data_IF_654764329985
#
_entry.id   IF_654764329985
#
_cell.length_a   1.000
_cell.length_b   1.000
_cell.length_c   1.000
_cell.angle_alpha   90.00
_cell.angle_beta   90.00
_cell.angle_gamma   90.00
#
_symmetry.space_group_name_H-M   'P 1'
#
loop_
_entity.id
_entity.type
_entity.pdbx_description
1 polymer ?
#
# COMPACT_ATOMS: atom_id res chain seq x y z
N UNK A 1 -34.18 50.21 -13.45
CA UNK A 1 -33.51 49.15 -14.43
C UNK A 1 -32.37 48.58 -13.28
N UNK A 2 -33.10 47.56 -12.90
CA UNK A 2 -32.58 46.73 -12.06
C UNK A 2 -32.01 45.52 -12.60
N UNK A 3 -31.24 44.86 -12.76
CA UNK A 3 -30.27 44.09 -13.28
C UNK A 3 -30.78 42.52 -12.68
N UNK A 4 -31.46 42.26 -12.48
CA UNK A 4 -31.25 40.84 -11.67
C UNK A 4 -30.39 39.61 -12.37
N UNK A 5 -29.07 39.94 -11.78
CA UNK A 5 -27.89 38.57 -12.12
C UNK A 5 -28.32 37.33 -11.10
N UNK A 6 -28.80 36.93 -12.48
CA UNK A 6 -29.70 35.41 -12.57
C UNK A 6 -28.42 34.68 -12.21
N UNK A 7 -27.31 33.99 -11.25
CA UNK A 7 -26.07 33.41 -11.74
C UNK A 7 -26.71 31.90 -10.96
N UNK A 8 -27.04 31.24 -12.06
CA UNK A 8 -27.26 29.72 -12.30
C UNK A 8 -26.12 29.19 -11.87
N UNK A 9 -26.00 28.46 -10.75
CA UNK A 9 -24.98 27.56 -9.87
C UNK A 9 -25.22 26.31 -10.67
N UNK A 10 -25.47 26.06 -12.02
CA UNK A 10 -25.26 24.73 -12.37
C UNK A 10 -24.20 23.40 -11.00
N UNK A 11 -25.16 22.91 -10.75
CA UNK A 11 -24.65 21.88 -10.04
C UNK A 11 -24.18 20.84 -10.45
N UNK A 12 -23.00 20.74 -10.83
CA UNK A 12 -22.17 19.91 -11.36
C UNK A 12 -21.77 18.88 -10.65
N UNK A 13 -22.57 18.61 -9.77
CA UNK A 13 -22.70 16.94 -8.89
C UNK A 13 -23.21 16.13 -9.75
N UNK A 14 -22.25 15.81 -10.92
CA UNK A 14 -21.93 14.57 -11.09
C UNK A 14 -21.86 13.52 -10.17
N UNK A 15 -23.15 13.17 -9.27
CA UNK A 15 -23.56 12.13 -8.62
C UNK A 15 -22.34 10.93 -9.52
N UNK A 16 -21.50 10.41 -8.45
CA UNK A 16 -21.03 9.26 -9.15
C UNK A 16 -22.04 7.86 -9.03
N UNK A 17 -23.39 8.33 -9.74
CA UNK A 17 -24.24 6.93 -10.17
C UNK A 17 -23.72 5.97 -10.32
N UNK A 18 -23.45 4.53 -9.58
CA UNK A 18 -22.85 3.75 -9.86
C UNK A 18 -24.47 2.77 -10.55
N UNK A 19 -24.62 3.23 -11.47
CA UNK A 19 -25.78 2.52 -12.24
C UNK A 19 -24.99 1.55 -13.37
N UNK A 20 -24.71 0.29 -13.03
CA UNK A 20 -23.54 -0.13 -13.45
C UNK A 20 -24.69 -0.97 -13.94
N UNK A 21 -25.56 -0.90 -14.90
CA UNK A 21 -26.71 -1.33 -15.77
C UNK A 21 -25.95 -2.09 -16.62
N UNK A 22 -25.30 -2.87 -16.17
CA UNK A 22 -24.96 -3.92 -17.04
C UNK A 22 -26.19 -5.00 -17.53
N UNK A 23 -27.19 -4.79 -17.80
CA UNK A 23 -28.12 -5.44 -18.31
C UNK A 23 -27.44 -5.96 -20.07
N UNK A 24 -27.04 -6.61 -19.98
CA UNK A 24 -26.94 -7.72 -20.90
C UNK A 24 -27.01 -8.82 -21.16
N UNK A 25 -27.76 -9.00 -22.73
CA UNK A 25 -28.68 -10.30 -22.99
C UNK A 25 -28.52 -11.24 -22.66
N UNK A 26 -29.40 -11.94 -22.44
CA UNK A 26 -29.41 -13.38 -21.83
C UNK A 26 -29.13 -14.62 -22.27
N UNK A 27 -28.14 -14.93 -23.45
CA UNK A 27 -27.76 -15.73 -24.54
C UNK A 27 -26.47 -15.95 -24.51
N UNK A 28 -25.51 -16.65 -23.67
CA UNK A 28 -24.68 -17.48 -24.01
C UNK A 28 -24.17 -18.54 -22.26
N UNK A 29 -25.33 -19.47 -22.66
CA UNK A 29 -25.33 -20.34 -21.63
C UNK A 29 -24.13 -21.54 -22.01
N UNK A 30 -23.38 -21.69 -21.43
CA UNK A 30 -22.53 -23.08 -20.51
C UNK A 30 -21.45 -23.56 -20.24
N UNK A 31 -20.64 -22.85 -21.37
CA UNK A 31 -18.61 -23.20 -21.46
C UNK A 31 -18.31 -21.86 -20.60
N UNK A 32 -18.15 -21.14 -20.50
CA UNK A 32 -17.52 -20.02 -19.75
C UNK A 32 -18.06 -19.81 -17.90
N UNK A 33 -18.59 -21.13 -17.38
CA UNK A 33 -18.55 -20.67 -15.65
C UNK A 33 -17.89 -20.42 -15.28
N UNK A 34 -16.54 -20.56 -14.56
CA UNK A 34 -15.37 -19.93 -13.89
C UNK A 34 -15.15 -19.13 -14.71
N UNK A 35 -14.42 -18.64 -15.79
CA UNK A 35 -13.72 -17.70 -16.36
C UNK A 35 -14.61 -16.84 -16.06
N UNK A 36 -16.09 -16.72 -16.72
CA UNK A 36 -17.00 -15.40 -16.79
C UNK A 36 -17.58 -15.07 -15.22
N UNK A 37 -17.25 -15.79 -14.21
CA UNK A 37 -17.14 -15.13 -12.90
C UNK A 37 -15.94 -15.10 -12.25
N UNK A 38 -14.65 -15.43 -12.71
CA UNK A 38 -13.50 -14.57 -12.22
C UNK A 38 -12.78 -13.80 -12.85
N UNK A 39 -14.04 -13.53 -13.93
CA UNK A 39 -13.57 -11.81 -14.92
C UNK A 39 -14.17 -10.92 -14.17
N UNK A 40 -15.33 -10.76 -13.57
CA UNK A 40 -16.47 -9.95 -13.25
C UNK A 40 -15.34 -9.00 -12.58
N UNK A 41 -15.65 -7.43 -12.69
CA UNK A 41 -15.03 -6.58 -12.02
C UNK A 41 -14.92 -6.46 -10.52
N UNK A 42 -16.22 -6.98 -9.81
CA UNK A 42 -16.69 -6.95 -8.68
C UNK A 42 -15.73 -8.16 -7.77
N UNK A 43 -15.77 -9.67 -8.58
CA UNK A 43 -15.05 -10.40 -8.10
C UNK A 43 -13.39 -9.78 -7.80
N UNK A 44 -12.97 -9.52 -8.98
CA UNK A 44 -11.73 -8.82 -9.23
C UNK A 44 -11.28 -8.18 -7.84
N UNK A 45 -11.89 -7.03 -7.67
CA UNK A 45 -12.24 -6.25 -6.46
C UNK A 45 -11.96 -7.00 -5.16
N UNK A 46 -12.79 -8.39 -4.78
CA UNK A 46 -12.90 -8.98 -3.79
C UNK A 46 -11.73 -9.54 -3.57
N UNK A 47 -11.01 -10.33 -4.53
CA UNK A 47 -9.83 -11.07 -4.95
C UNK A 47 -8.62 -10.06 -4.48
N UNK A 48 -8.86 -9.04 -4.59
CA UNK A 48 -7.51 -7.81 -4.41
C UNK A 48 -7.38 -7.45 -2.98
N UNK A 49 -8.96 -7.18 -2.88
CA UNK A 49 -9.60 -7.22 -1.19
C UNK A 49 -8.70 -8.29 -0.17
N UNK A 50 -8.86 -9.69 -0.44
CA UNK A 50 -8.52 -10.45 0.41
C UNK A 50 -7.05 -10.93 -0.04
N UNK A 51 -6.37 -11.08 -0.78
CA UNK A 51 -4.81 -10.65 -1.08
C UNK A 51 -4.13 -9.59 -0.38
N UNK A 52 -4.63 -8.39 -0.42
CA UNK A 52 -4.50 -7.20 -0.01
C UNK A 52 -4.68 -7.12 1.60
N UNK A 53 -6.06 -7.87 2.20
CA UNK A 53 -5.53 -8.17 3.58
C UNK A 53 -4.57 -9.00 4.36
N UNK A 54 -3.93 -10.46 3.24
CA UNK A 54 -3.09 -11.12 3.85
C UNK A 54 -1.39 -10.37 4.09
N UNK A 55 -1.35 -9.44 2.77
CA UNK A 55 -0.19 -8.75 2.84
C UNK A 55 -0.22 -7.60 3.73
N UNK A 56 -1.54 -6.94 4.05
CA UNK A 56 -1.76 -6.30 5.40
C UNK A 56 -0.82 -6.27 6.91
N UNK A 57 -1.20 -8.14 7.08
CA UNK A 57 -1.29 -8.83 8.02
C UNK A 57 0.71 -8.53 8.46
N UNK A 58 1.03 -9.16 6.73
CA UNK A 58 2.78 -9.11 7.15
C UNK A 58 3.24 -7.98 7.22
N UNK A 59 2.52 -6.79 6.55
CA UNK A 59 3.12 -5.24 6.79
C UNK A 59 3.28 -4.96 8.43
N UNK A 60 1.77 -5.39 8.80
CA UNK A 60 2.01 -4.82 10.43
C UNK A 60 2.87 -5.15 11.00
N UNK A 61 3.08 -6.56 11.06
CA UNK A 61 4.36 -7.28 11.91
C UNK A 61 5.60 -6.36 11.47
N UNK A 62 5.94 -6.08 10.29
CA UNK A 62 6.49 -5.39 9.72
C UNK A 62 6.74 -3.96 9.98
N UNK A 63 6.20 -3.15 9.95
CA UNK A 63 5.86 -1.99 10.23
C UNK A 63 5.95 -1.90 12.28
N UNK A 64 5.50 -2.81 13.14
CA UNK A 64 6.07 -2.91 14.61
C UNK A 64 7.78 -3.46 14.52
N UNK A 65 8.10 -4.02 13.75
CA UNK A 65 9.34 -4.17 14.20
C UNK A 65 10.33 -3.43 13.96
N UNK A 66 10.44 -2.65 12.48
CA UNK A 66 10.55 -1.06 12.37
C UNK A 66 10.44 -0.11 13.14
N UNK A 67 9.34 0.07 14.32
CA UNK A 67 9.27 0.96 15.01
C UNK A 67 9.96 0.54 16.45
N UNK A 68 10.58 -0.49 16.48
CA UNK A 68 11.32 -1.04 17.28
C UNK A 68 13.10 -0.49 17.07
N UNK A 69 12.99 -0.20 15.97
CA UNK A 69 14.48 0.64 15.91
C UNK A 69 14.75 1.59 17.06
N UNK A 70 13.25 2.65 17.07
CA UNK A 70 13.72 3.40 18.05
C UNK A 70 13.85 3.72 19.66
N UNK A 71 14.28 1.94 19.63
CA UNK A 71 14.61 1.09 20.83
C UNK A 71 16.05 1.02 20.63
N UNK A 72 16.64 1.07 19.62
CA UNK A 72 17.87 0.74 19.48
C UNK A 72 17.89 -0.65 18.53
N UNK A 73 19.37 -1.11 18.50
CA UNK A 73 19.94 -2.58 17.95
C UNK A 73 18.72 -3.67 18.51
N UNK A 74 19.01 -3.78 19.76
CA UNK A 74 17.98 -4.59 20.79
C UNK A 74 16.48 -4.78 20.27
N UNK A 75 15.92 -3.67 20.31
CA UNK A 75 14.42 -3.08 19.92
C UNK A 75 13.97 -3.67 18.36
N UNK A 76 15.00 -3.30 17.58
CA UNK A 76 14.59 -4.05 16.50
C UNK A 76 15.02 -5.73 16.10
N UNK A 77 15.94 -5.71 16.61
CA UNK A 77 16.70 -7.68 16.45
C UNK A 77 15.83 -8.36 17.15
N UNK A 78 15.18 -7.71 18.23
CA UNK A 78 14.26 -8.67 19.23
C UNK A 78 13.30 -8.45 18.84
N UNK A 79 12.88 -7.89 17.97
CA UNK A 79 10.95 -7.80 17.74
C UNK A 79 11.18 -8.69 16.29
N UNK A 80 11.93 -8.67 15.65
CA UNK A 80 12.78 -9.55 14.19
C UNK A 80 12.92 -10.71 14.68
N UNK A 81 13.24 -11.17 15.49
CA UNK A 81 13.61 -12.82 16.24
C UNK A 81 12.41 -13.09 16.74
N UNK A 82 11.47 -12.29 17.61
CA UNK A 82 10.14 -12.84 17.68
C UNK A 82 9.13 -12.98 17.08
N UNK A 83 9.23 -12.33 15.78
CA UNK A 83 8.12 -12.51 14.59
C UNK A 83 9.00 -13.40 13.19
N UNK A 84 10.49 -13.92 13.82
CA UNK A 84 10.54 -14.61 12.28
C UNK A 84 10.06 -15.79 12.16
N UNK A 85 9.33 -16.42 13.43
CA UNK A 85 8.65 -17.72 13.15
C UNK A 85 7.44 -17.81 12.05
N UNK A 86 7.09 -15.97 12.00
CA UNK A 86 6.13 -15.96 11.21
C UNK A 86 6.49 -15.30 9.72
N UNK A 87 8.17 -14.39 9.91
CA UNK A 87 8.31 -14.54 8.66
C UNK A 87 8.76 -15.42 8.11
N UNK A 88 9.08 -16.28 8.57
CA UNK A 88 10.10 -17.46 7.62
C UNK A 88 9.49 -19.07 7.79
N UNK A 89 8.08 -18.85 8.25
CA UNK A 89 7.34 -19.96 8.21
C UNK A 89 7.06 -20.22 6.14
N UNK A 90 7.41 -21.41 5.89
CA UNK A 90 7.08 -21.74 4.40
C UNK A 90 5.95 -21.72 3.50
N UNK A 91 5.11 -21.76 4.14
CA UNK A 91 3.47 -21.63 3.85
C UNK A 91 2.98 -20.43 3.52
N UNK A 92 3.44 -19.66 5.16
CA UNK A 92 2.88 -18.35 4.87
C UNK A 92 3.70 -17.36 4.15
N UNK A 93 5.09 -17.82 3.56
CA UNK A 93 6.22 -17.12 3.04
C UNK A 93 5.13 -17.32 1.36
N UNK A 94 5.13 -18.83 0.77
CA UNK A 94 4.61 -18.74 -0.79
C UNK A 94 2.99 -18.13 -0.38
N UNK A 95 2.15 -18.18 0.64
CA UNK A 95 0.93 -17.54 0.64
C UNK A 95 1.37 -16.06 0.45
N UNK A 96 2.21 -15.46 1.31
CA UNK A 96 2.26 -13.88 1.04
C UNK A 96 2.68 -13.56 -0.14
N UNK A 97 3.53 -14.45 -1.24
CA UNK A 97 4.12 -14.52 -2.18
C UNK A 97 3.47 -14.19 -3.56
N UNK A 98 2.00 -15.51 -3.37
CA UNK A 98 0.88 -15.64 -3.98
C UNK A 98 0.31 -14.58 -4.13
N UNK A 99 0.09 -13.78 -2.63
CA UNK A 99 -0.72 -12.89 -2.41
C UNK A 99 -0.70 -11.69 -3.59
N UNK A 100 0.83 -11.40 -3.53
CA UNK A 100 1.88 -10.03 -3.88
C UNK A 100 1.52 -10.06 -5.23
N UNK A 101 1.87 -11.02 -6.02
CA UNK A 101 1.36 -11.21 -7.47
C UNK A 101 -0.02 -11.53 -7.89
N UNK A 102 -0.66 -12.05 -7.45
CA UNK A 102 -2.49 -11.98 -7.44
C UNK A 102 -2.83 -10.83 -7.51
N UNK A 103 -2.38 -9.99 -6.34
CA UNK A 103 -2.88 -8.15 -5.86
C UNK A 103 -2.05 -7.44 -7.27
N UNK A 104 -1.19 -7.91 -7.39
CA UNK A 104 -0.96 -6.90 -8.80
C UNK A 104 -1.03 -7.41 -9.67
N UNK A 105 -0.99 -8.45 -10.35
CA UNK A 105 -2.27 -9.15 -11.29
C UNK A 105 -3.26 -8.36 -11.25
N UNK A 106 -4.44 -8.53 -10.35
CA UNK A 106 -5.79 -8.11 -10.52
C UNK A 106 -5.78 -6.02 -10.55
N UNK A 107 -4.65 -5.61 -9.98
CA UNK A 107 -4.39 -4.11 -10.20
C UNK A 107 -4.04 -4.31 -12.00
N UNK A 108 -3.40 -4.24 -12.66
CA UNK A 108 -2.75 -4.60 -14.18
C UNK A 108 -4.03 -4.58 -14.42
N UNK A 109 -4.63 -6.28 -14.44
CA UNK A 109 -6.41 -6.45 -15.38
C UNK A 109 -6.77 -5.83 -15.29
N UNK A 110 -7.20 -4.59 -14.17
CA UNK A 110 -8.23 -3.69 -14.02
C UNK A 110 -8.04 -2.60 -14.76
N UNK A 111 -6.56 -2.22 -14.98
CA UNK A 111 -6.12 -0.73 -15.90
C UNK A 111 -6.17 -1.30 -17.37
N UNK A 112 -6.05 -2.50 -17.37
CA UNK A 112 -5.58 -2.65 -19.03
C UNK A 112 -7.28 -3.26 -19.80
N UNK A 113 -8.38 -3.60 -18.54
CA UNK A 113 -9.79 -3.77 -18.97
C UNK A 113 -10.53 -2.89 -19.11
N UNK A 114 -10.18 -1.56 -18.29
CA UNK A 114 -10.75 -0.41 -18.16
C UNK A 114 -10.79 0.74 -18.55
N UNK A 115 -9.73 0.82 -19.67
CA UNK A 115 -9.24 1.75 -20.42
C UNK A 115 -9.40 1.55 -22.08
N UNK A 116 -11.44 2.63 -21.95
CA UNK A 116 -11.75 2.93 -22.94
C UNK A 116 -11.88 4.33 -23.18
N UNK A 117 -11.80 5.14 -21.60
CA UNK A 117 -11.94 6.24 -21.87
C UNK A 117 -11.43 6.84 -20.44
N UNK A 118 -10.27 7.88 -20.69
CA UNK A 118 -9.81 8.80 -19.46
C UNK A 118 -8.30 9.06 -19.38
N UNK A 119 -7.48 9.52 -19.70
CA UNK A 119 -6.18 9.98 -19.76
C UNK A 119 -5.34 10.38 -18.77
N UNK A 120 -6.35 9.90 -17.51
CA UNK A 120 -5.49 10.22 -15.77
C UNK A 120 -5.25 9.29 -15.13
N UNK A 121 -4.13 9.44 -14.53
CA UNK A 121 -3.94 8.12 -14.06
C UNK A 121 -3.74 7.75 -12.30
N UNK A 122 -4.52 9.01 -12.12
CA UNK A 122 -5.09 9.03 -10.87
C UNK A 122 -6.30 9.91 -10.33
N UNK A 123 -7.32 9.71 -9.32
CA UNK A 123 -8.41 10.75 -9.34
C UNK A 123 -7.83 11.91 -8.65
N UNK A 124 -8.17 13.17 -9.27
CA UNK A 124 -7.88 14.41 -8.99
C UNK A 124 -9.12 15.15 -7.87
N UNK A 125 -8.89 15.70 -6.95
CA UNK A 125 -10.08 16.08 -6.04
C UNK A 125 -10.43 17.20 -6.60
N UNK A 126 -12.29 17.34 -6.28
CA UNK A 126 -12.58 18.31 -6.72
C UNK A 126 -12.53 19.71 -6.50
N UNK A 127 -12.91 20.03 -7.64
CA UNK A 127 -12.77 22.24 -7.56
C UNK A 127 -11.05 22.39 -8.41
N UNK A 128 -11.08 21.67 -9.51
CA UNK A 128 -9.85 22.33 -9.84
C UNK A 128 -8.79 22.31 -9.01
N UNK A 129 -8.63 22.18 -8.11
CA UNK A 129 -7.02 21.90 -7.34
C UNK A 129 -5.94 20.85 -8.13
N UNK A 130 -5.05 21.12 -8.32
CA UNK A 130 -3.67 20.25 -8.73
C UNK A 130 -3.59 18.59 -7.65
N UNK A 131 -4.23 19.00 -6.73
CA UNK A 131 -3.87 17.74 -5.53
C UNK A 131 -4.58 16.42 -5.70
N UNK A 132 -3.72 15.49 -5.91
CA UNK A 132 -4.74 14.38 -5.83
C UNK A 132 -5.96 14.23 -4.84
N UNK A 133 -7.08 13.69 -5.18
CA UNK A 133 -8.09 13.24 -3.50
C UNK A 133 -7.26 12.07 -3.16
N UNK A 134 -8.18 12.06 -1.81
CA UNK A 134 -7.62 10.72 -1.50
C UNK A 134 -7.12 9.76 -1.83
N UNK A 135 -8.36 9.30 -2.66
CA UNK A 135 -8.24 7.79 -3.53
C UNK A 135 -7.31 8.16 -4.37
N UNK A 136 -6.87 9.43 -5.32
CA UNK A 136 -6.04 9.57 -6.13
C UNK A 136 -4.59 9.29 -5.45
N UNK A 137 -4.32 9.23 -4.27
CA UNK A 137 -3.19 9.59 -3.41
C UNK A 137 -2.88 7.74 -2.92
N UNK A 138 -3.88 7.36 -3.09
CA UNK A 138 -4.16 5.87 -2.97
C UNK A 138 -3.25 5.08 -4.19
N UNK A 139 -3.82 5.33 -4.99
CA UNK A 139 -3.51 5.46 -6.77
C UNK A 139 -2.26 5.36 -6.82
N UNK A 140 -1.43 6.86 -6.45
CA UNK A 140 -0.26 6.67 -6.50
C UNK A 140 0.39 5.95 -5.54
N UNK A 141 0.43 6.00 -3.94
CA UNK A 141 0.80 5.08 -3.31
C UNK A 141 0.97 3.65 -3.65
N UNK A 142 -0.30 3.17 -4.06
CA UNK A 142 -0.23 2.12 -5.04
C UNK A 142 1.00 1.36 -5.95
N UNK A 143 0.81 2.65 -6.98
CA UNK A 143 1.97 2.62 -7.99
C UNK A 143 3.39 2.48 -7.20
N UNK A 144 3.55 3.32 -6.32
CA UNK A 144 5.08 3.50 -6.10
C UNK A 144 5.47 1.59 -4.96
N UNK A 145 4.32 1.64 -4.57
CA UNK A 145 4.91 0.13 -3.42
C UNK A 145 4.87 -1.03 -4.79
N UNK A 146 4.21 -0.87 -5.47
CA UNK A 146 4.53 -2.10 -6.49
C UNK A 146 5.69 -2.07 -7.52
N UNK A 147 6.04 -0.70 -7.38
CA UNK A 147 7.61 -0.69 -8.04
C UNK A 147 9.03 -1.09 -7.18
N UNK A 148 8.49 -0.55 -5.83
CA UNK A 148 9.46 -0.54 -4.93
C UNK A 148 9.48 -2.32 -4.24
N UNK A 149 8.23 -2.90 -3.95
CA UNK A 149 8.38 -3.90 -3.54
C UNK A 149 8.88 -4.79 -3.65
N UNK A 150 9.22 -5.16 -5.33
CA UNK A 150 9.89 -6.02 -6.19
C UNK A 150 11.13 -6.00 -5.66
N UNK A 151 12.12 -4.79 -5.64
CA UNK A 151 13.46 -4.41 -5.32
C UNK A 151 13.53 -5.07 -4.07
N UNK A 152 12.95 -4.07 -2.66
CA UNK A 152 12.87 -4.70 -1.58
C UNK A 152 13.27 -5.75 -1.26
N UNK A 153 11.93 -6.91 -1.27
CA UNK A 153 12.27 -8.02 -1.42
C UNK A 153 13.13 -9.15 -2.17
N UNK A 154 13.63 -8.63 -3.22
CA UNK A 154 15.16 -9.49 -3.89
C UNK A 154 16.10 -8.75 -2.79
N UNK A 155 16.38 -7.70 -2.26
CA UNK A 155 17.35 -7.25 -1.69
C UNK A 155 17.68 -7.88 -0.07
N UNK A 156 16.44 -7.85 0.49
CA UNK A 156 16.30 -8.33 1.87
C UNK A 156 15.62 -10.17 1.78
N UNK A 157 15.73 -10.58 1.04
CA UNK A 157 15.32 -12.28 0.58
C UNK A 157 16.64 -12.51 -0.08
N UNK A 158 16.80 -12.41 -0.83
CA UNK A 158 17.80 -13.47 -1.87
C UNK A 158 19.21 -13.81 -1.46
N UNK A 159 19.67 -12.75 -0.17
CA UNK A 159 21.09 -13.13 0.33
C UNK A 159 20.79 -14.12 1.74
N UNK A 160 19.37 -14.32 2.28
CA UNK A 160 19.08 -15.81 3.04
C UNK A 160 19.02 -17.00 1.79
N UNK A 161 18.46 -16.98 1.15
CA UNK A 161 18.42 -17.92 0.30
C UNK A 161 19.55 -18.29 -0.23
N UNK A 162 20.92 -17.78 -0.69
CA UNK A 162 21.99 -17.72 -1.57
C UNK A 162 22.78 -18.02 -0.13
N UNK A 163 23.06 -17.43 1.06
CA UNK A 163 23.96 -17.52 2.02
C UNK A 163 23.26 -18.73 3.04
N UNK A 164 24.01 -19.62 3.26
CA UNK A 164 23.22 -20.50 4.65
C UNK A 164 23.75 -19.99 6.03
N UNK A 165 22.64 -19.89 6.46
CA UNK A 165 22.76 -19.17 7.66
C UNK A 165 22.50 -17.88 8.37
N UNK A 166 22.76 -17.04 6.73
CA UNK A 166 22.75 -15.72 6.81
C UNK A 166 21.66 -15.18 7.27
N UNK A 167 21.34 -13.90 8.19
CA UNK A 167 20.29 -13.35 8.95
C UNK A 167 20.23 -11.98 8.50
N UNK A 168 19.45 -11.39 7.94
CA UNK A 168 19.12 -10.26 7.70
C UNK A 168 18.86 -8.94 9.23
N UNK A 169 19.59 -8.48 10.09
CA UNK A 169 19.78 -7.93 11.29
C UNK A 169 19.45 -6.45 11.07
N UNK A 170 19.09 -5.41 12.08
CA UNK A 170 19.50 -4.34 12.52
C UNK A 170 20.85 -3.63 11.54
N UNK A 171 21.93 -4.64 11.79
CA UNK A 171 23.53 -3.92 11.68
C UNK A 171 23.29 -3.73 9.74
N UNK A 172 22.81 -4.82 9.32
CA UNK A 172 22.62 -4.58 7.69
C UNK A 172 22.24 -3.31 7.25
N UNK A 173 20.82 -3.60 7.61
CA UNK A 173 20.24 -2.17 7.46
C UNK A 173 20.71 -0.85 7.73
N UNK A 174 21.68 -0.64 8.88
CA UNK A 174 22.63 0.67 9.37
C UNK A 174 23.93 0.53 8.10
N UNK A 175 24.23 -0.70 8.13
CA UNK A 175 25.28 -0.59 7.43
C UNK A 175 25.11 -0.32 5.77
N UNK A 176 23.68 -0.30 5.21
CA UNK A 176 23.39 -0.07 3.59
C UNK A 176 22.94 1.65 4.27
N UNK A 177 22.37 1.97 4.85
CA UNK A 177 21.98 3.72 5.04
C UNK A 177 22.98 4.54 5.56
N UNK A 178 24.30 3.68 5.84
CA UNK A 178 25.53 4.61 6.30
C UNK A 178 26.65 4.41 5.20
N UNK A 179 26.31 3.69 4.43
CA UNK A 179 27.29 3.52 3.21
C UNK A 179 26.81 3.91 2.19
N UNK A 180 25.24 3.86 1.68
CA UNK A 180 24.58 4.51 0.72
C UNK A 180 23.06 5.05 1.28
N UNK A 181 23.40 6.31 1.98
CA UNK A 181 22.60 7.12 2.71
C UNK A 181 21.55 7.79 1.87
N UNK A 182 22.36 8.75 0.79
CA UNK A 182 22.11 9.43 -0.24
C UNK A 182 21.05 8.82 -0.65
N UNK A 183 20.74 7.37 -1.11
CA UNK A 183 19.97 6.26 -2.03
C UNK A 183 18.87 6.00 -1.03
N UNK A 184 19.23 5.47 -0.15
CA UNK A 184 18.68 4.37 0.44
C UNK A 184 17.18 5.16 1.88
N UNK A 185 17.92 6.16 1.87
CA UNK A 185 17.29 7.22 2.75
C UNK A 185 15.59 7.38 2.24
N UNK A 186 15.75 8.42 1.27
CA UNK A 186 14.61 8.80 0.00
C UNK A 186 13.91 7.60 -0.43
N UNK A 187 14.40 6.30 -0.33
CA UNK A 187 13.92 5.25 -0.63
C UNK A 187 12.88 4.80 0.43
N UNK A 188 13.89 4.67 1.26
CA UNK A 188 13.08 3.79 2.44
C UNK A 188 11.61 4.96 2.89
N UNK A 189 12.19 6.15 3.17
CA UNK A 189 11.10 6.98 3.37
C UNK A 189 9.72 6.93 2.77
N UNK A 190 9.94 7.18 1.20
CA UNK A 190 8.93 6.89 0.73
C UNK A 190 8.14 5.61 0.13
N UNK A 191 9.19 4.70 0.53
CA UNK A 191 8.39 3.43 0.09
C UNK A 191 7.39 3.06 1.55
N UNK A 192 8.07 3.21 2.34
CA UNK A 192 7.72 3.18 3.87
C UNK A 192 6.26 3.92 3.94
N UNK A 193 6.59 5.32 4.18
CA UNK A 193 4.99 6.32 3.72
C UNK A 193 4.07 5.87 2.65
N UNK A 194 4.21 5.67 1.63
CA UNK A 194 3.39 5.20 0.20
C UNK A 194 2.64 3.97 0.68
N UNK A 195 3.60 2.54 1.64
CA UNK A 195 3.31 1.59 1.87
C UNK A 195 1.75 2.11 3.12
N UNK A 196 2.63 2.59 4.07
CA UNK A 196 1.66 3.23 5.22
C UNK A 196 0.40 3.60 4.89
N UNK A 197 0.30 4.61 4.00
CA UNK A 197 -0.79 5.27 3.92
C UNK A 197 -1.54 4.32 2.60
N UNK A 198 -1.09 3.11 1.53
CA UNK A 198 -2.08 2.79 1.02
C UNK A 198 -2.54 1.49 2.25
N UNK A 199 -1.56 0.82 3.23
CA UNK A 199 -2.36 0.38 4.23
C UNK A 199 -3.74 0.72 5.20
N UNK A 200 -3.34 1.84 5.49
CA UNK A 200 -4.69 2.81 6.43
C UNK A 200 -6.14 2.56 5.34
N UNK A 201 -5.29 3.49 4.60
CA UNK A 201 -6.81 3.55 3.32
C UNK A 201 -7.52 2.29 2.59
N UNK A 202 -6.82 1.48 2.45
CA UNK A 202 -7.30 0.15 2.40
C UNK A 202 -8.21 -0.67 3.19
N UNK A 203 -7.95 -0.48 4.63
CA UNK A 203 -8.30 -1.36 6.21
C UNK A 203 -8.99 -0.29 6.34
N UNK A 204 -9.55 0.55 6.20
CA UNK A 204 -11.05 1.63 6.48
C UNK A 204 -12.04 0.93 5.18
N UNK A 205 -11.43 1.60 4.04
CA UNK A 205 -12.47 0.70 3.33
C UNK A 205 -12.64 -0.26 2.70
N UNK A 206 -12.24 -1.15 3.21
CA UNK A 206 -12.59 -2.83 3.49
C UNK A 206 -13.77 -2.87 4.24
N UNK A 207 -13.20 -1.97 5.81
CA UNK A 207 -13.80 -2.21 6.96
C UNK A 207 -15.30 -1.35 6.66
N UNK A 208 -15.30 -0.22 5.94
CA UNK A 208 -17.00 0.06 5.91
C UNK A 208 -17.30 -0.53 4.86
N UNK A 209 -16.74 -1.08 3.61
CA UNK A 209 -17.10 -1.66 2.50
C UNK A 209 -18.26 -2.93 2.79
N UNK A 210 -17.15 -3.91 3.07
CA UNK A 210 -17.10 -5.23 3.16
C UNK A 210 -17.95 -5.28 4.51
N UNK A 211 -17.37 -4.86 6.14
CA UNK A 211 -17.42 -5.27 6.92
C UNK A 211 -19.29 -4.38 8.16
N UNK A 212 -19.01 -3.59 7.34
CA UNK A 212 -19.68 -2.42 8.02
C UNK A 212 -21.20 -2.30 6.94
N UNK A 213 -21.22 -2.91 5.70
CA UNK A 213 -22.29 -3.12 4.77
C UNK A 213 -22.38 -1.67 4.24
N UNK A 214 -21.24 -0.24 3.72
CA UNK A 214 -21.66 1.30 3.52
C UNK A 214 -21.75 1.27 2.19
N UNK A 215 -22.68 1.73 1.61
CA UNK A 215 -22.65 2.23 0.69
C UNK A 215 -22.04 3.47 0.30
N UNK A 216 -21.99 4.54 0.90
CA UNK A 216 -21.70 5.89 1.36
C UNK A 216 -19.98 6.05 1.41
N UNK A 217 -19.26 5.08 1.14
CA UNK A 217 -18.14 4.98 1.42
C UNK A 217 -16.73 5.86 0.90
N UNK A 218 -17.47 6.04 -0.68
CA UNK A 218 -16.22 7.05 -1.58
C UNK A 218 -16.72 8.23 -1.70
N UNK A 219 -17.86 8.19 -0.89
CA UNK A 219 -18.30 9.77 -0.62
C UNK A 219 -17.61 10.37 0.38
N UNK A 220 -17.80 9.66 1.86
CA UNK A 220 -16.71 9.81 2.93
C UNK A 220 -15.79 10.19 2.72
N UNK A 221 -14.94 9.07 2.44
CA UNK A 221 -13.47 9.55 1.87
C UNK A 221 -12.80 10.82 1.24
N UNK A 222 -14.00 10.99 0.36
CA UNK A 222 -14.16 12.23 -0.48
C UNK A 222 -13.95 13.20 0.50
N UNK A 223 -14.96 13.61 1.23
CA UNK A 223 -15.27 14.48 2.37
C UNK A 223 -14.21 14.19 3.66
N UNK A 224 -13.76 13.99 3.95
CA UNK A 224 -12.47 13.31 5.29
C UNK A 224 -11.39 14.12 4.50
N UNK A 225 -11.04 14.56 3.69
CA UNK A 225 -10.02 14.91 3.07
C UNK A 225 -8.90 15.67 4.16
N UNK A 226 -9.25 16.42 5.28
CA UNK A 226 -7.99 16.69 6.24
C UNK A 226 -7.73 15.39 6.92
N UNK A 227 -8.41 14.03 6.89
CA UNK A 227 -7.48 13.30 7.70
C UNK A 227 -7.01 12.28 6.76
N UNK A 228 -7.55 12.17 5.98
CA UNK A 228 -6.55 11.14 4.83
C UNK A 228 -5.19 12.27 4.28
N UNK A 229 -4.86 13.43 4.54
CA UNK A 229 -3.79 14.14 4.41
C UNK A 229 -3.04 14.09 5.67
N UNK A 230 -3.48 14.12 6.64
CA UNK A 230 -3.45 14.13 8.04
C UNK A 230 -2.83 12.37 8.01
N UNK A 231 -3.04 11.30 7.65
CA UNK A 231 -2.62 10.05 7.47
C UNK A 231 -1.30 10.40 6.93
N UNK A 232 -1.65 10.89 5.73
CA UNK A 232 -0.10 10.65 4.90
C UNK A 232 0.93 11.52 5.34
N UNK A 233 0.94 12.33 6.04
CA UNK A 233 1.42 13.08 6.97
C UNK A 233 1.96 12.51 7.75
N UNK A 234 1.67 11.60 9.10
CA UNK A 234 1.79 11.25 9.97
C UNK A 234 2.78 9.85 8.99
N UNK A 235 2.23 9.10 8.63
CA UNK A 235 3.16 8.28 7.28
C UNK A 235 4.09 8.73 7.05
N UNK A 236 4.38 9.74 6.58
CA UNK A 236 5.87 10.36 5.73
C UNK A 236 6.90 10.72 7.26
N UNK A 237 6.24 11.37 8.34
CA UNK A 237 7.28 11.10 9.64
C UNK A 237 7.58 10.42 9.88
N UNK A 238 6.64 9.17 10.67
CA UNK A 238 6.42 8.18 11.30
C UNK A 238 7.69 7.39 10.26
N UNK A 239 7.82 7.39 8.94
CA UNK A 239 8.82 6.43 7.79
C UNK A 239 10.25 6.92 8.14
N UNK A 240 10.06 8.36 8.17
CA UNK A 240 11.40 8.95 8.09
C UNK A 240 11.92 8.72 9.75
N UNK A 241 11.38 9.09 10.56
CA UNK A 241 11.53 8.92 11.75
C UNK A 241 12.42 7.23 12.35
N UNK A 242 11.49 6.23 11.11
CA UNK A 242 12.34 5.53 11.23
C UNK A 242 13.46 5.07 10.52
N UNK A 243 13.82 5.94 9.68
CA UNK A 243 14.99 5.03 8.78
C UNK A 243 15.73 5.99 9.60
N UNK A 244 15.68 7.58 10.41
CA UNK A 244 16.57 7.72 11.42
C UNK A 244 17.33 7.25 12.33
N UNK A 245 16.04 6.07 12.68
CA UNK A 245 16.08 5.61 13.97
C UNK A 245 17.36 4.14 13.34
N UNK A 246 16.99 3.32 12.37
CA UNK A 246 17.75 2.54 11.83
C UNK A 246 19.31 3.43 11.84
N UNK A 247 19.20 4.20 11.00
CA UNK A 247 20.59 4.84 10.71
C UNK A 247 21.53 5.27 11.81
N UNK A 248 20.77 4.68 12.72
CA UNK A 248 21.91 5.36 14.34
C UNK A 248 21.82 7.10 14.33
N UNK A 249 20.89 7.53 14.08
CA UNK A 249 21.01 8.87 14.43
C UNK A 249 20.55 8.88 15.79
N UNK A 250 19.65 7.88 16.67
CA UNK A 250 19.21 7.93 17.51
C UNK A 250 20.17 7.21 18.93
N UNK A 251 20.47 6.51 18.39
CA UNK A 251 21.66 5.89 19.22
C UNK A 251 23.14 5.23 18.84
N UNK A 252 23.83 5.66 19.18
CA UNK A 252 25.68 4.63 18.77
C UNK A 252 25.28 3.57 18.72
N UNK A 253 25.66 3.52 17.15
CA UNK A 253 25.83 1.77 17.09
C UNK A 253 27.16 1.36 17.03
N UNK A 254 27.44 0.40 17.97
CA UNK A 254 28.50 -0.09 17.77
C UNK A 254 29.53 -0.63 17.09
N UNK A 255 30.32 -0.12 15.95
CA UNK A 255 31.23 -0.67 15.13
C UNK A 255 32.17 -2.03 15.22
N UNK A 256 32.16 -2.33 16.25
CA UNK A 256 32.75 -3.35 17.00
C UNK A 256 32.03 -4.80 16.78
N UNK A 257 30.49 -5.25 16.97
CA UNK A 257 30.17 -6.07 16.74
C UNK A 257 29.97 -6.63 15.89
N UNK A 258 30.73 -5.85 14.76
CA UNK A 258 30.61 -6.50 13.02
C UNK A 258 31.30 -7.68 12.81
N UNK A 259 32.48 -8.22 13.66
CA UNK A 259 33.81 -8.66 13.35
C UNK A 259 33.96 -9.85 14.26
N UNK A 260 32.80 -10.45 15.25
CA UNK A 260 32.90 -11.74 16.46
C UNK A 260 32.01 -12.55 15.83
N UNK A 261 32.26 -13.44 14.50
CA UNK A 261 31.40 -14.69 14.21
C UNK A 261 32.21 -15.78 15.38
#
# INVERSE_FOLDING_TARGET
MSEQSNNNNNNNNKVYDDNDNTSGGDTDKRKGGLISFLTKIENIKAIQAITGSVIATFYQVHLVTIVGSHFGESGFNGLLEYFRPFYQNRVFETLLAGSVVVHLSANLYMIFSGRKDNTQFYERAPGHTKLPSPYGLHQIAGALVSVFILGHTAATRIPALWIKGYQLNYKDIHYTLKQWGVVFYPYYTLFSASMYYHFVFNNVRIFNKYILGRKDYRKRELQSKNVWYGVATFGVILSFSCCLALGGQYFRVNPLYSLKK
#
